data_IF_458723820232
#
_entry.id   IF_458723820232
#
_cell.length_a   1.000
_cell.length_b   1.000
_cell.length_c   1.000
_cell.angle_alpha   90.00
_cell.angle_beta   90.00
_cell.angle_gamma   90.00
#
_symmetry.space_group_name_H-M   'P 1'
#
loop_
_entity.id
_entity.type
_entity.pdbx_description
1 polymer ?
#
# COMPACT_ATOMS: atom_id res chain seq x y z
N UNK A 1 8.64 -1.14 9.03
CA UNK A 1 7.29 -0.07 9.03
C UNK A 1 6.49 -0.26 7.54
N UNK A 2 5.32 -0.27 7.89
CA UNK A 2 4.48 -0.77 6.79
C UNK A 2 3.32 0.69 6.31
N UNK A 3 3.27 1.21 5.07
CA UNK A 3 2.51 2.68 4.58
C UNK A 3 1.37 1.52 4.21
N UNK A 4 0.00 2.34 4.16
CA UNK A 4 -1.04 1.50 3.09
C UNK A 4 -1.79 2.87 2.67
N UNK A 5 -2.24 2.44 1.59
CA UNK A 5 -2.80 3.68 0.70
C UNK A 5 -4.05 2.88 0.18
N UNK A 6 -5.32 3.75 0.21
CA UNK A 6 -6.85 3.41 -0.49
C UNK A 6 -7.19 4.41 -1.40
N UNK A 7 -7.84 3.79 -2.38
CA UNK A 7 -8.62 4.28 -3.38
C UNK A 7 -8.84 4.21 -4.53
N UNK A 8 -9.12 4.24 -6.20
CA UNK A 8 -9.39 3.52 -6.95
C UNK A 8 -8.11 2.65 -7.45
N UNK A 9 -8.68 1.34 -7.97
CA UNK A 9 -7.57 0.43 -8.41
C UNK A 9 -6.59 0.72 -9.15
N UNK A 10 -7.05 1.59 -10.27
CA UNK A 10 -6.32 2.35 -11.29
C UNK A 10 -5.12 3.23 -10.28
N UNK A 11 -5.66 3.90 -9.45
CA UNK A 11 -4.56 4.87 -8.82
C UNK A 11 -3.70 3.96 -7.65
N UNK A 12 -4.16 2.98 -6.81
CA UNK A 12 -3.18 2.56 -5.68
C UNK A 12 -1.97 1.51 -6.84
N UNK A 13 -2.59 0.87 -7.96
CA UNK A 13 -1.92 0.59 -8.74
C UNK A 13 -0.75 1.70 -8.84
N UNK A 14 -1.06 2.38 -9.62
CA UNK A 14 0.34 3.56 -9.95
C UNK A 14 1.21 3.86 -8.31
N UNK A 15 0.44 4.18 -7.35
CA UNK A 15 0.86 4.81 -6.27
C UNK A 15 2.42 3.47 -5.51
N UNK A 16 1.48 2.64 -5.87
CA UNK A 16 2.13 1.21 -5.05
C UNK A 16 3.46 1.04 -6.59
N UNK A 17 3.22 1.00 -7.48
CA UNK A 17 4.63 0.69 -8.28
C UNK A 17 5.75 2.47 -7.99
N UNK A 18 4.99 3.21 -8.05
CA UNK A 18 6.30 4.20 -8.14
C UNK A 18 6.82 4.26 -6.50
N UNK A 19 6.11 3.93 -5.42
CA UNK A 19 6.57 3.97 -3.99
C UNK A 19 7.73 2.69 -4.51
N UNK A 20 7.10 1.40 -4.64
CA UNK A 20 8.14 0.49 -4.83
C UNK A 20 9.62 0.91 -5.34
N UNK A 21 9.40 1.47 -7.08
CA UNK A 21 10.78 1.96 -7.40
C UNK A 21 11.40 2.94 -6.83
N UNK A 22 10.58 3.66 -6.04
CA UNK A 22 11.56 4.86 -5.45
C UNK A 22 11.97 4.45 -3.98
N UNK A 23 11.34 3.54 -3.35
CA UNK A 23 12.17 2.59 -2.02
C UNK A 23 13.38 1.93 -2.34
N UNK A 24 13.81 1.06 -3.32
CA UNK A 24 14.32 0.11 -3.78
C UNK A 24 15.66 0.59 -3.05
N UNK A 25 16.37 1.82 -3.19
CA UNK A 25 17.45 2.21 -2.48
C UNK A 25 18.11 2.98 -1.67
N UNK A 26 16.57 3.58 -0.73
CA UNK A 26 17.07 3.59 0.21
C UNK A 26 16.49 2.60 1.56
N UNK A 27 18.00 2.99 2.28
CA UNK A 27 17.85 2.30 3.41
C UNK A 27 18.27 1.17 3.22
N UNK A 28 17.71 0.04 4.56
CA UNK A 28 17.44 -0.81 3.75
C UNK A 28 16.89 -1.71 2.99
N UNK A 29 16.19 -1.08 2.04
CA UNK A 29 15.43 -1.67 1.32
C UNK A 29 14.25 -1.39 1.40
N UNK A 30 13.25 -2.43 0.17
CA UNK A 30 11.45 -2.73 0.30
C UNK A 30 11.70 -4.13 0.65
N UNK A 31 10.66 -4.29 1.37
CA UNK A 31 10.58 -5.47 1.75
C UNK A 31 9.53 -5.97 0.99
N UNK A 32 8.75 -5.63 0.91
CA UNK A 32 7.54 -5.75 -0.14
C UNK A 32 6.44 -4.94 -0.32
N UNK A 33 6.09 -4.60 -1.67
CA UNK A 33 4.70 -4.19 -2.09
C UNK A 33 3.94 -4.75 -2.77
N UNK A 34 2.45 -4.91 -2.42
CA UNK A 34 1.18 -5.75 -2.79
C UNK A 34 -0.23 -4.95 -2.26
N UNK A 35 -0.90 -5.17 -3.45
CA UNK A 35 -2.61 -4.87 -3.93
C UNK A 35 -2.96 -5.63 -3.80
N UNK A 36 -4.52 -4.93 -2.98
CA UNK A 36 -5.79 -6.20 -3.08
C UNK A 36 -6.68 -4.91 -3.52
N UNK A 37 -7.16 -5.65 -4.65
CA UNK A 37 -7.98 -4.54 -5.27
C UNK A 37 -9.37 -4.88 -4.54
N UNK A 38 -9.82 -5.28 -4.03
CA UNK A 38 -10.77 -5.47 -3.17
C UNK A 38 -10.86 -6.33 -1.69
N UNK A 39 -10.77 -6.14 -0.23
CA UNK A 39 -10.80 -6.53 0.75
C UNK A 39 -11.96 -7.06 1.15
N UNK A 40 -11.58 -8.02 1.51
CA UNK A 40 -13.35 -9.06 2.20
C UNK A 40 -13.66 -7.79 3.34
N UNK A 41 -15.32 -7.60 3.88
CA UNK A 41 -15.38 -6.72 4.59
C UNK A 41 -14.47 -7.24 6.21
N UNK A 42 -14.24 -8.72 6.98
CA UNK A 42 -14.18 -8.63 7.91
C UNK A 42 -12.63 -8.18 8.24
N UNK A 43 -11.85 -7.84 7.19
CA UNK A 43 -10.35 -7.35 7.17
C UNK A 43 -10.36 -6.13 7.51
N UNK A 44 -11.49 -5.25 6.97
CA UNK A 44 -11.42 -3.70 7.42
C UNK A 44 -11.55 -3.18 8.87
N UNK A 45 -11.92 -4.23 9.32
CA UNK A 45 -11.93 -4.17 11.14
C UNK A 45 -10.08 -4.36 11.37
N UNK A 46 -9.18 -4.59 10.91
CA UNK A 46 -7.80 -4.55 11.66
C UNK A 46 -7.16 -3.48 10.58
N UNK A 47 -7.56 -3.03 9.81
CA UNK A 47 -6.92 -2.30 8.54
C UNK A 47 -6.92 -0.53 9.56
N UNK A 48 -5.78 -0.32 9.49
CA UNK A 48 -6.03 1.36 9.94
C UNK A 48 -6.90 2.11 9.37
N UNK A 49 -7.64 2.76 10.04
CA UNK A 49 -8.33 4.11 9.45
C UNK A 49 -7.86 5.09 8.64
N UNK A 50 -7.93 6.07 7.39
CA UNK A 50 -7.07 6.88 6.96
C UNK A 50 -6.53 7.49 7.72
N UNK A 51 -5.36 7.66 7.67
CA UNK A 51 -4.90 8.79 8.72
C UNK A 51 -5.46 9.79 8.36
N UNK A 52 -5.71 10.94 9.29
CA UNK A 52 -5.82 12.43 8.91
C UNK A 52 -4.78 13.44 8.32
#
# INVERSE_FOLDING_TARGET
>A
MTVLVRGETGAVNAAVRAGADACERVGDGLVAAHIIARVHNEVENILPSPAE
#
